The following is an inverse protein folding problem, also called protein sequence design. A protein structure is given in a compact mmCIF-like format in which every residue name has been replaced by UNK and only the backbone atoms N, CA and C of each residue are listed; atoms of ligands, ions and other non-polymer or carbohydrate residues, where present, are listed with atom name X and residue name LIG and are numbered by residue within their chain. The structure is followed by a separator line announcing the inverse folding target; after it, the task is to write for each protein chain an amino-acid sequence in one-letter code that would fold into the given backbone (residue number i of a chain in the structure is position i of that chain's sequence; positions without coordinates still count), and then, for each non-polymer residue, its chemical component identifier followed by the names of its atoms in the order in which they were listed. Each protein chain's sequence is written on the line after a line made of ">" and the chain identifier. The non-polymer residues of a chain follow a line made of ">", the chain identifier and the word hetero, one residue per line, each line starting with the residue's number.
data_IF_677866614759
#
_entry.id   IF_677866614759
#
_cell.length_a   1.000
_cell.length_b   1.000
_cell.length_c   1.000
_cell.angle_alpha   90.00
_cell.angle_beta   90.00
_cell.angle_gamma   90.00
#
_symmetry.space_group_name_H-M   'P 1'
#
loop_
_entity.id
_entity.type
_entity.pdbx_description
1 polymer ?
#
# COMPACT_ATOMS: atom_id res chain seq x y z
N UNK A 1 4.07 -26.61 -32.48
CA UNK A 1 3.80 -24.77 -32.26
C UNK A 1 5.02 -24.48 -31.37
N UNK A 2 5.89 -23.96 -32.33
CA UNK A 2 7.55 -23.45 -31.94
C UNK A 2 7.01 -22.49 -30.56
N UNK A 3 8.56 -23.23 -29.79
CA UNK A 3 8.81 -22.64 -28.58
C UNK A 3 8.72 -21.09 -28.26
N UNK A 4 9.53 -20.30 -29.57
CA UNK A 4 10.21 -18.95 -29.78
C UNK A 4 8.62 -18.60 -29.93
N UNK A 5 7.35 -18.84 -30.81
CA UNK A 5 6.11 -18.10 -30.75
C UNK A 5 5.17 -18.57 -29.06
N UNK A 6 5.57 -19.34 -28.45
CA UNK A 6 4.69 -19.20 -27.27
C UNK A 6 5.55 -18.03 -25.79
N UNK A 7 7.09 -18.00 -26.69
CA UNK A 7 7.11 -16.82 -25.79
C UNK A 7 7.26 -15.67 -26.42
N UNK A 8 7.43 -15.74 -27.40
CA UNK A 8 7.05 -14.07 -28.30
C UNK A 8 5.41 -13.57 -28.03
N UNK A 9 4.59 -14.38 -27.69
CA UNK A 9 3.16 -14.22 -27.25
C UNK A 9 2.99 -13.70 -25.98
N UNK A 10 3.39 -14.03 -24.88
CA UNK A 10 3.69 -13.92 -23.21
C UNK A 10 4.12 -12.62 -23.24
N UNK A 11 5.27 -12.32 -23.95
CA UNK A 11 6.65 -11.45 -23.68
C UNK A 11 5.20 -9.80 -24.61
N UNK A 12 5.17 -10.15 -25.11
CA UNK A 12 3.90 -8.65 -26.04
C UNK A 12 2.44 -8.80 -25.09
N UNK A 13 2.00 -10.02 -24.80
CA UNK A 13 1.17 -9.96 -23.87
C UNK A 13 1.25 -9.36 -22.36
N UNK A 14 2.24 -9.29 -21.88
CA UNK A 14 3.12 -9.11 -20.64
C UNK A 14 3.23 -7.62 -20.60
N UNK A 15 3.68 -6.88 -21.85
CA UNK A 15 4.14 -6.06 -22.45
C UNK A 15 2.70 -4.71 -22.65
N UNK A 16 1.67 -5.51 -23.22
CA UNK A 16 0.27 -4.93 -23.32
C UNK A 16 -0.32 -5.04 -21.93
N UNK A 17 -0.26 -5.57 -21.49
CA UNK A 17 -0.87 -5.48 -19.83
C UNK A 17 -0.38 -4.30 -19.08
N UNK A 18 1.45 -4.32 -19.39
CA UNK A 18 1.78 -3.43 -18.16
C UNK A 18 1.57 -1.93 -18.97
N UNK A 19 1.20 -1.80 -20.21
CA UNK A 19 1.10 -0.57 -21.32
C UNK A 19 -0.47 -0.11 -20.47
N UNK A 20 -1.04 -1.29 -20.56
CA UNK A 20 -2.79 -1.15 -20.14
C UNK A 20 -2.66 -0.46 -18.86
N UNK A 21 -2.02 -0.48 -17.82
CA UNK A 21 -2.33 -0.02 -16.63
C UNK A 21 -1.51 1.01 -15.98
N UNK A 22 -0.54 1.11 -16.86
CA UNK A 22 0.43 2.36 -16.77
C UNK A 22 -0.42 3.37 -17.03
N UNK A 23 -1.24 3.00 -18.59
CA UNK A 23 -1.91 4.43 -19.25
C UNK A 23 -3.08 4.84 -18.22
N UNK A 24 -4.07 3.61 -17.54
CA UNK A 24 -4.88 3.86 -16.33
C UNK A 24 -4.34 4.65 -15.35
N UNK A 25 -2.74 4.58 -14.89
CA UNK A 25 -2.73 5.01 -13.98
C UNK A 25 -2.46 6.67 -14.13
N UNK A 26 -1.72 6.83 -15.16
CA UNK A 26 -1.57 7.83 -16.24
C UNK A 26 -2.50 9.02 -15.95
N UNK A 27 -3.75 8.21 -16.71
CA UNK A 27 -4.74 9.02 -16.67
C UNK A 27 -5.55 9.29 -15.21
N UNK A 28 -5.61 8.29 -14.28
CA UNK A 28 -6.11 8.92 -12.81
C UNK A 28 -4.98 9.93 -12.17
N UNK A 29 -3.73 9.75 -12.35
CA UNK A 29 -3.10 10.79 -11.71
C UNK A 29 -3.41 12.12 -12.41
N UNK A 30 -3.70 11.76 -13.88
CA UNK A 30 -3.94 13.54 -14.25
C UNK A 30 -5.39 14.17 -14.05
N UNK A 31 -6.17 13.55 -13.34
CA UNK A 31 -7.36 13.66 -12.57
C UNK A 31 -7.04 14.29 -11.70
N UNK A 32 -6.40 14.40 -10.97
CA UNK A 32 -5.48 15.29 -9.55
C UNK A 32 -5.74 16.09 -9.87
N UNK A 33 -5.41 16.72 -10.67
CA UNK A 33 -5.40 18.34 -11.25
C UNK A 33 -6.40 18.68 -12.33
N UNK A 34 -7.23 17.78 -12.66
CA UNK A 34 -8.33 18.32 -13.38
C UNK A 34 -9.82 18.61 -12.86
N UNK A 35 -10.36 19.45 -13.07
CA UNK A 35 -11.97 19.40 -12.62
C UNK A 35 -13.14 17.91 -13.04
N UNK A 36 -14.13 17.56 -12.21
CA UNK A 36 -14.58 17.81 -11.42
C UNK A 36 -13.49 17.43 -9.94
N UNK A 37 -13.34 18.58 -8.78
CA UNK A 37 -13.03 17.77 -7.46
C UNK A 37 -13.71 17.13 -6.33
N UNK A 38 -13.72 16.18 -5.97
CA UNK A 38 -14.74 15.37 -5.12
C UNK A 38 -14.12 15.51 -3.55
N UNK A 39 -14.15 16.69 -2.95
CA UNK A 39 -13.41 16.52 -1.77
C UNK A 39 -13.98 16.29 -0.39
N UNK A 40 -15.36 15.51 -0.46
CA UNK A 40 -16.40 14.70 0.61
C UNK A 40 -15.42 13.53 0.52
N UNK A 41 -15.31 12.57 -0.93
CA UNK A 41 -14.92 11.79 -1.13
C UNK A 41 -13.52 11.16 -0.51
N UNK A 42 -12.81 12.33 -1.03
CA UNK A 42 -11.28 12.91 -0.86
C UNK A 42 -11.24 12.59 1.04
N UNK A 43 -11.76 13.32 1.63
CA UNK A 43 -11.92 13.05 3.20
C UNK A 43 -12.14 12.03 3.64
N UNK A 44 -12.89 11.33 3.09
CA UNK A 44 -14.03 9.88 3.57
C UNK A 44 -12.52 8.94 3.28
N UNK A 45 -11.75 9.31 2.04
CA UNK A 45 -10.64 8.12 1.85
C UNK A 45 -9.64 8.28 2.67
N UNK A 46 -9.07 9.55 3.42
CA UNK A 46 -8.31 10.15 4.72
C UNK A 46 -8.58 9.52 5.62
N UNK A 47 -9.96 9.30 5.62
CA UNK A 47 -10.46 8.55 6.99
C UNK A 47 -10.43 7.25 7.06
N UNK A 48 -10.66 6.35 6.00
CA UNK A 48 -10.56 5.06 5.76
C UNK A 48 -9.05 4.04 5.35
N UNK A 49 -8.15 5.24 4.87
CA UNK A 49 -6.97 4.36 4.53
C UNK A 49 -6.15 5.11 5.53
N UNK A 50 -6.46 6.61 6.09
CA UNK A 50 -5.64 6.75 7.58
C UNK A 50 -5.79 6.12 8.82
N UNK A 51 -7.49 6.90 9.18
CA UNK A 51 -7.54 6.49 10.67
C UNK A 51 -7.61 4.63 10.73
N UNK A 52 -7.96 3.94 9.96
CA UNK A 52 -8.60 2.84 9.87
C UNK A 52 -7.74 2.26 10.51
N UNK A 53 -6.52 2.46 9.42
CA UNK A 53 -5.02 1.92 9.57
C UNK A 53 -4.35 2.17 10.51
N UNK A 54 -4.30 3.07 11.50
CA UNK A 54 -3.59 3.39 12.60
C UNK A 54 -3.94 1.95 13.39
N UNK A 55 -4.06 0.97 13.90
CA UNK A 55 -4.39 0.11 14.85
C UNK A 55 -3.66 -1.07 14.73
N UNK A 56 -3.36 -1.35 13.46
CA UNK A 56 -3.06 -2.19 12.70
C UNK A 56 -1.57 -2.35 12.63
N UNK A 57 -1.25 -0.31 11.77
CA UNK A 57 0.52 -0.31 12.09
C UNK A 57 0.70 -0.23 13.43
N UNK A 58 -0.14 0.87 14.57
CA UNK A 58 0.38 0.34 16.00
C UNK A 58 0.71 -0.65 16.35
N UNK A 59 -0.66 -1.47 16.56
CA UNK A 59 -0.20 -2.74 17.02
C UNK A 59 1.36 -3.38 16.43
N UNK A 60 1.73 -3.46 15.24
CA UNK A 60 2.68 -3.87 14.55
C UNK A 60 4.22 -3.60 15.06
N UNK A 61 4.01 -1.76 14.89
CA UNK A 61 5.13 -1.15 15.79
C UNK A 61 5.52 -1.18 17.34
N UNK A 62 4.31 -1.63 18.31
CA UNK A 62 4.33 -1.69 19.72
C UNK A 62 5.46 -2.97 19.45
N UNK A 63 4.79 -4.39 18.79
CA UNK A 63 5.15 -5.47 19.18
C UNK A 63 7.17 -5.76 18.20
N UNK A 64 6.80 -5.48 17.59
CA UNK A 64 8.15 -5.09 16.80
C UNK A 64 9.22 -4.31 17.62
N UNK A 65 9.08 -3.13 18.09
CA UNK A 65 9.68 -1.75 18.85
C UNK A 65 10.39 -2.91 20.47
N UNK A 66 9.17 -3.26 20.85
CA UNK A 66 9.40 -4.32 21.85
C UNK A 66 10.52 -5.25 21.82
N UNK A 67 10.10 -6.07 20.77
CA UNK A 67 10.96 -7.34 20.39
C UNK A 67 12.27 -6.65 20.09
N UNK A 68 12.40 -5.63 19.84
CA UNK A 68 14.10 -5.44 18.87
C UNK A 68 14.80 -5.14 20.64
N UNK A 69 13.58 -4.12 21.43
CA UNK A 69 14.37 -3.69 22.81
C UNK A 69 14.63 -4.86 23.22
N UNK A 70 13.88 -5.73 23.40
CA UNK A 70 14.94 -7.12 24.35
C UNK A 70 15.49 -7.74 23.37
N UNK A 71 15.53 -7.59 22.20
CA UNK A 71 17.08 -8.30 21.77
C UNK A 71 17.95 -7.52 21.54
N UNK A 72 17.76 -6.15 21.85
CA UNK A 72 19.15 -5.29 21.78
C UNK A 72 19.40 -5.33 23.31
N UNK A 73 18.62 -5.57 24.41
CA UNK A 73 19.40 -5.36 25.58
C UNK A 73 19.63 -6.83 25.74
N UNK A 74 19.11 -8.25 25.39
CA UNK A 74 20.03 -8.88 25.50
C UNK A 74 21.27 -9.15 25.30
N UNK A 75 22.06 -8.29 24.10
CA UNK A 75 22.98 -8.35 23.06
C UNK A 75 23.57 -7.33 24.63
N UNK A 76 23.46 -6.12 24.39
CA UNK A 76 23.99 -5.28 25.36
C UNK A 76 24.28 -5.34 26.31
N UNK A 77 23.87 -5.93 27.50
CA UNK A 77 23.90 -6.60 28.78
C UNK A 77 25.09 -7.41 28.96
N UNK A 78 25.93 -8.26 27.95
CA UNK A 78 27.21 -8.78 27.57
C UNK A 78 28.63 -8.23 27.73
N UNK A 79 28.28 -6.43 27.46
CA UNK A 79 28.94 -5.51 27.15
C UNK A 79 28.85 -4.49 27.89
N UNK A 80 27.91 -4.58 29.38
CA UNK A 80 27.78 -3.32 30.01
C UNK A 80 27.06 -2.05 29.20
N UNK A 81 25.97 -2.14 28.33
CA UNK A 81 25.97 -1.54 26.83
C UNK A 81 24.47 -1.12 27.28
N UNK A 82 24.01 -1.51 28.66
CA UNK A 82 22.48 -0.96 28.52
C UNK A 82 21.92 0.14 28.11
N UNK A 83 22.54 1.22 28.81
CA UNK A 83 21.90 2.70 28.46
C UNK A 83 22.00 2.88 27.29
N UNK A 84 22.90 2.69 26.40
CA UNK A 84 22.63 3.17 24.95
C UNK A 84 21.67 1.88 24.36
N UNK A 85 20.89 0.93 24.94
CA UNK A 85 19.60 0.52 24.33
C UNK A 85 18.47 1.21 23.29
N UNK A 86 17.89 2.28 24.54
CA UNK A 86 16.96 2.98 23.96
C UNK A 86 17.27 3.74 23.10
N UNK A 87 18.31 4.24 23.22
CA UNK A 87 18.62 5.06 21.68
C UNK A 87 18.65 4.63 20.16
N UNK A 88 19.40 2.99 20.60
CA UNK A 88 19.70 2.38 19.21
C UNK A 88 17.90 1.90 18.44
N UNK A 89 17.13 1.35 19.67
CA UNK A 89 16.01 1.14 19.59
C UNK A 89 14.98 2.32 18.80
N UNK A 90 14.80 3.94 19.22
CA UNK A 90 14.41 4.61 18.56
C UNK A 90 15.03 4.92 17.80
N UNK A 91 16.16 4.77 16.98
CA UNK A 91 16.79 5.34 15.60
C UNK A 91 16.65 4.27 15.01
N UNK A 92 16.97 2.98 14.79
CA UNK A 92 16.11 2.05 14.28
C UNK A 92 14.96 2.08 14.03
N UNK A 93 13.98 2.36 14.75
CA UNK A 93 12.32 2.66 14.40
C UNK A 93 11.97 3.53 13.71
N UNK A 94 12.58 4.78 13.72
CA UNK A 94 12.80 6.01 13.24
C UNK A 94 12.98 6.02 12.11
N UNK A 95 14.26 5.71 11.72
CA UNK A 95 15.00 5.74 10.22
C UNK A 95 14.73 4.51 9.51
N UNK A 96 14.37 2.92 9.85
CA UNK A 96 14.41 1.94 9.27
C UNK A 96 12.61 1.25 9.57
N UNK A 97 12.51 0.66 10.32
CA UNK A 97 11.38 -0.02 10.83
C UNK A 97 10.55 0.70 10.18
N UNK A 98 9.91 1.64 11.07
CA UNK A 98 8.70 2.79 11.31
C UNK A 98 8.28 2.96 9.83
N UNK A 99 8.99 3.55 8.92
CA UNK A 99 8.58 3.52 7.55
C UNK A 99 8.52 2.40 6.60
N UNK A 100 9.35 1.63 6.92
CA UNK A 100 8.81 0.15 6.14
C UNK A 100 8.04 -0.70 6.64
N UNK A 101 7.46 -0.46 7.60
CA UNK A 101 6.41 -1.56 8.72
C UNK A 101 4.98 -0.43 8.37
N UNK A 102 5.59 0.77 8.32
CA UNK A 102 3.90 1.16 8.34
C UNK A 102 4.10 1.41 7.12
N UNK A 103 4.36 1.47 5.80
CA UNK A 103 4.32 1.49 4.27
C UNK A 103 3.97 0.30 4.17
N UNK A 104 4.77 -1.02 4.29
CA UNK A 104 3.92 -1.88 4.16
C UNK A 104 2.81 -2.73 4.09
N UNK A 105 2.71 -2.21 5.76
CA UNK A 105 1.02 -2.45 6.80
C UNK A 105 -0.12 -1.84 5.86
N UNK A 106 0.31 -0.63 5.72
CA UNK A 106 -1.19 0.06 5.13
C UNK A 106 -1.43 -0.27 4.03
N UNK A 107 -0.12 -0.57 3.09
CA UNK A 107 -0.35 -0.66 1.98
C UNK A 107 -1.00 -2.13 1.50
N UNK A 108 -0.63 -3.03 2.04
CA UNK A 108 -1.22 -4.60 2.27
C UNK A 108 -3.05 -4.40 2.29
N UNK A 109 -3.06 -3.87 3.50
CA UNK A 109 -4.37 -3.56 4.25
C UNK A 109 -5.40 -2.51 2.98
N UNK A 110 -4.64 -1.64 2.62
CA UNK A 110 -5.44 -0.68 2.01
C UNK A 110 -5.82 -1.10 0.74
N UNK A 111 -4.82 -1.92 -0.12
CA UNK A 111 -4.94 -2.34 -1.67
C UNK A 111 -6.06 -3.53 -1.62
N UNK A 112 -5.76 -4.65 -0.84
CA UNK A 112 -6.75 -5.60 -0.40
C UNK A 112 -8.39 -5.14 -0.37
N UNK A 113 -8.35 -3.82 0.51
CA UNK A 113 -9.80 -3.29 0.74
C UNK A 113 -10.51 -3.06 -0.77
N UNK A 114 -9.52 -1.86 -1.11
CA UNK A 114 -9.94 -1.35 -2.43
C UNK A 114 -9.85 -2.31 -3.54
N UNK A 115 -9.02 -3.34 -3.46
CA UNK A 115 -9.46 -4.06 -4.78
C UNK A 115 -10.90 -4.77 -4.31
N UNK A 116 -11.18 -4.99 -3.53
CA UNK A 116 -12.27 -6.35 -2.78
C UNK A 116 -13.51 -4.93 -3.19
N UNK A 117 -13.57 -3.84 -3.23
CA UNK A 117 -14.44 -2.50 -3.06
C UNK A 117 -14.72 -2.55 -4.87
N UNK A 118 -13.62 -2.62 -5.46
CA UNK A 118 -13.66 -2.16 -6.97
C UNK A 118 -14.44 -3.63 -7.52
N UNK A 119 -13.83 -4.62 -7.03
CA UNK A 119 -14.28 -5.93 -6.98
C UNK A 119 -15.73 -5.82 -7.12
N UNK A 120 -16.47 -6.19 -5.98
CA UNK A 120 -17.89 -5.89 -6.09
C UNK A 120 -18.79 -4.76 -6.72
N UNK A 121 -18.00 -3.78 -6.77
CA UNK A 121 -18.74 -2.96 -7.91
C UNK A 121 -18.37 -3.11 -9.52
N UNK A 122 -17.60 -4.10 -9.78
CA UNK A 122 -17.24 -4.99 -10.70
C UNK A 122 -18.89 -5.86 -11.38
N UNK A 123 -19.10 -6.92 -9.95
CA UNK A 123 -19.71 -7.97 -10.12
C UNK A 123 -20.77 -7.36 -10.05
N UNK A 124 -21.28 -6.18 -9.60
CA UNK A 124 -22.80 -5.96 -9.00
C UNK A 124 -22.84 -4.98 -10.01
N UNK A 125 -21.93 -4.37 -11.37
CA UNK A 125 -22.67 -3.57 -12.50
C UNK A 125 -22.13 -2.00 -12.48
N UNK A 126 -22.02 -1.31 -11.68
CA UNK A 126 -22.11 0.01 -11.03
C UNK A 126 -20.65 0.55 -12.03
N UNK A 127 -19.58 -0.54 -11.86
CA UNK A 127 -18.97 0.52 -12.92
C UNK A 127 -19.30 0.71 -14.41
N UNK A 128 -20.18 -0.24 -15.15
CA UNK A 128 -20.59 -0.39 -16.41
C UNK A 128 -21.64 0.32 -16.51
N UNK A 129 -22.92 0.93 -14.97
CA UNK A 129 -23.71 1.93 -14.87
C UNK A 129 -23.25 3.04 -15.14
N UNK A 130 -22.21 3.77 -14.40
CA UNK A 130 -21.77 4.63 -14.86
C UNK A 130 -21.26 5.49 -15.75
N UNK A 131 -20.13 4.15 -16.39
CA UNK A 131 -20.10 4.22 -17.99
C UNK A 131 -21.28 4.64 -18.75
N UNK A 132 -22.06 4.13 -18.71
CA UNK A 132 -23.30 4.53 -19.54
C UNK A 132 -24.04 5.70 -18.98
N UNK A 133 -24.04 6.05 -18.04
CA UNK A 133 -24.28 7.42 -17.45
C UNK A 133 -23.79 8.28 -17.82
N UNK A 134 -22.36 8.25 -19.11
CA UNK A 134 -21.86 9.64 -19.15
C UNK A 134 -20.55 10.13 -18.08
N UNK A 135 -20.62 9.42 -16.70
CA UNK A 135 -19.80 9.49 -16.38
C UNK A 135 -18.35 8.82 -16.20
N UNK A 136 -16.88 8.80 -16.01
CA UNK A 136 -16.25 8.57 -16.01
C UNK A 136 -15.49 7.95 -14.46
N UNK A 137 -15.91 6.35 -14.63
CA UNK A 137 -15.96 5.81 -13.12
C UNK A 137 -14.01 5.52 -13.03
#
# INVERSE_FOLDING_TARGET
>A
MNWLGLLGRNTLGLLALIGRIAMFAAQTVSHLVRPPFYTREFLNALVTIGWLSLPVVGLTALFTGGALALQIYAGGARFNAEAVVPSIVAIGMVRELGPVLGGLMVAGRVAAAIAAELGTMKVTEQIDALTTLSSHP
#
